data_IF_910251604608
#
_entry.id   IF_910251604608
#
_cell.length_a   1.000
_cell.length_b   1.000
_cell.length_c   1.000
_cell.angle_alpha   90.00
_cell.angle_beta   90.00
_cell.angle_gamma   90.00
#
_symmetry.space_group_name_H-M   'P 1'
#
loop_
_entity.id
_entity.type
_entity.pdbx_description
1 polymer ?
#
# COMPACT_ATOMS: atom_id res chain seq x y z
N UNK A 1 31.03 3.75 -3.75
CA UNK A 1 29.60 4.54 -2.82
C UNK A 1 28.60 3.64 -3.12
N UNK A 2 28.51 2.64 -1.69
CA UNK A 2 27.77 1.61 -1.32
C UNK A 2 26.30 1.91 -1.42
N UNK A 3 25.33 1.60 -2.21
CA UNK A 3 23.98 1.46 -2.18
C UNK A 3 22.80 0.63 -1.32
N UNK A 4 22.08 0.89 -0.71
CA UNK A 4 20.83 -0.05 -0.45
C UNK A 4 19.72 -0.08 -0.81
N UNK A 5 18.89 -0.49 -1.12
CA UNK A 5 17.77 -0.33 -1.26
C UNK A 5 16.57 -1.37 -0.06
N UNK A 6 16.03 -0.52 0.47
CA UNK A 6 15.23 -0.84 1.81
C UNK A 6 13.99 -1.13 1.31
N UNK A 7 12.98 -2.38 1.14
CA UNK A 7 11.56 -2.52 0.89
C UNK A 7 10.58 -2.55 2.15
N UNK A 8 9.75 -2.16 2.48
CA UNK A 8 9.02 -1.85 3.69
C UNK A 8 7.77 -1.87 3.59
N UNK A 9 6.76 -2.67 4.11
CA UNK A 9 5.55 -3.11 4.19
C UNK A 9 5.33 -3.25 5.50
N UNK A 10 3.66 -2.96 5.84
CA UNK A 10 3.00 -3.75 6.56
C UNK A 10 3.67 -5.02 7.58
N UNK A 11 3.59 -5.88 6.66
CA UNK A 11 3.84 -7.40 6.70
C UNK A 11 2.65 -7.99 6.56
N UNK A 12 2.61 -9.72 7.01
CA UNK A 12 2.17 -10.61 7.28
C UNK A 12 2.74 -11.65 7.91
N UNK A 13 1.58 -12.25 8.67
CA UNK A 13 2.49 -13.69 9.68
C UNK A 13 1.78 -14.35 8.79
N UNK A 14 0.93 -14.49 7.53
CA UNK A 14 0.59 -15.52 7.08
C UNK A 14 2.04 -15.60 5.78
N UNK A 15 2.42 -17.35 5.65
CA UNK A 15 3.77 -17.54 5.15
C UNK A 15 3.16 -17.60 3.62
N UNK A 16 2.57 -17.95 2.81
CA UNK A 16 1.80 -18.17 1.47
C UNK A 16 1.23 -17.21 0.72
N UNK A 17 1.02 -16.02 1.84
CA UNK A 17 -0.14 -14.52 1.57
C UNK A 17 1.58 -13.62 0.59
N UNK A 18 2.37 -13.78 1.71
CA UNK A 18 3.29 -13.12 2.01
C UNK A 18 4.30 -13.15 0.49
N UNK A 19 4.65 -15.19 0.22
CA UNK A 19 5.32 -15.70 -0.90
C UNK A 19 4.05 -14.84 -2.37
N UNK A 20 3.21 -14.37 -2.17
CA UNK A 20 1.65 -14.99 -3.50
C UNK A 20 2.16 -12.77 -3.84
N UNK A 21 2.48 -11.99 -2.86
CA UNK A 21 2.37 -10.96 -2.40
C UNK A 21 3.73 -10.01 -2.00
N UNK A 22 3.81 -9.98 -1.00
CA UNK A 22 5.00 -9.32 -0.66
C UNK A 22 6.53 -9.48 -1.49
N UNK A 23 6.82 -10.64 -1.21
CA UNK A 23 8.25 -11.46 -1.91
C UNK A 23 8.46 -11.77 -3.41
N UNK A 24 6.97 -10.86 -4.37
CA UNK A 24 7.17 -11.20 -5.33
C UNK A 24 7.38 -9.61 -5.73
N UNK A 25 6.63 -8.78 -4.72
CA UNK A 25 6.73 -7.34 -5.04
C UNK A 25 8.04 -6.59 -4.97
N UNK A 26 9.04 -7.53 -3.88
CA UNK A 26 10.26 -7.41 -3.24
C UNK A 26 11.34 -7.87 -4.05
N UNK A 27 11.34 -8.88 -5.17
CA UNK A 27 12.15 -9.14 -6.14
C UNK A 27 11.68 -8.78 -6.99
N UNK A 28 10.68 -7.99 -7.57
CA UNK A 28 10.72 -7.47 -8.85
C UNK A 28 10.97 -6.22 -8.67
N UNK A 29 11.30 -5.41 -7.58
CA UNK A 29 11.68 -3.99 -7.11
C UNK A 29 13.18 -4.32 -7.11
N UNK A 30 13.55 -5.23 -6.40
CA UNK A 30 15.21 -5.61 -6.37
C UNK A 30 15.46 -6.01 -7.69
N UNK A 31 15.04 -6.38 -8.29
CA UNK A 31 15.72 -6.80 -10.21
C UNK A 31 15.80 -5.31 -10.90
N UNK A 32 14.80 -4.83 -10.57
CA UNK A 32 15.06 -3.26 -11.33
C UNK A 32 15.90 -2.34 -10.50
N UNK A 33 16.74 -2.46 -9.59
CA UNK A 33 17.50 -2.11 -8.95
C UNK A 33 19.06 -2.51 -8.70
N UNK A 34 19.33 -3.06 -9.46
CA UNK A 34 20.58 -4.16 -9.10
C UNK A 34 21.88 -4.10 -8.65
N UNK A 35 22.13 -2.36 -8.71
CA UNK A 35 22.88 -1.88 -8.15
C UNK A 35 22.88 -1.54 -6.65
N UNK A 36 21.92 -1.96 -6.14
CA UNK A 36 21.82 -1.74 -4.85
C UNK A 36 21.40 -3.05 -3.85
N UNK A 37 21.99 -3.12 -2.65
CA UNK A 37 21.96 -4.48 -1.91
C UNK A 37 20.57 -4.14 -1.32
N UNK A 38 19.92 -5.16 -1.03
CA UNK A 38 18.30 -5.41 -0.78
C UNK A 38 18.25 -5.71 0.54
N UNK A 39 17.62 -4.67 1.16
CA UNK A 39 16.89 -4.70 2.80
C UNK A 39 15.17 -5.04 2.77
N UNK A 40 14.73 -5.58 4.09
CA UNK A 40 13.75 -5.59 4.21
C UNK A 40 13.54 -5.12 5.47
N UNK A 41 12.40 -4.64 5.77
CA UNK A 41 11.56 -3.96 6.79
C UNK A 41 10.17 -4.32 7.03
N UNK A 42 9.56 -4.06 7.84
CA UNK A 42 7.94 -4.50 8.61
C UNK A 42 7.61 -3.37 9.28
N UNK A 43 6.61 -2.37 9.25
CA UNK A 43 6.28 -1.32 9.99
C UNK A 43 5.54 -2.15 11.51
N UNK A 44 4.56 -3.13 11.30
CA UNK A 44 3.89 -3.86 12.43
C UNK A 44 4.56 -5.11 13.47
N UNK A 45 5.16 -4.14 14.32
CA UNK A 45 5.63 -4.62 15.55
C UNK A 45 5.10 -5.86 16.44
N UNK A 46 3.67 -6.33 15.68
CA UNK A 46 3.19 -7.23 16.18
C UNK A 46 2.90 -9.05 15.30
N UNK A 47 3.12 -7.94 14.04
CA UNK A 47 4.01 -9.05 13.28
C UNK A 47 5.21 -9.91 13.12
N UNK A 48 6.09 -9.05 13.82
CA UNK A 48 7.63 -8.76 13.51
C UNK A 48 7.54 -10.07 14.80
N UNK A 49 6.75 -9.48 15.90
CA UNK A 49 6.63 -10.61 17.15
C UNK A 49 6.35 -11.88 17.30
N UNK A 50 4.81 -11.69 16.26
CA UNK A 50 4.71 -12.95 15.77
C UNK A 50 5.55 -13.99 15.22
N UNK A 51 5.86 -13.43 14.00
CA UNK A 51 7.18 -14.29 13.18
C UNK A 51 8.12 -14.99 14.35
N UNK A 52 8.45 -13.87 14.58
CA UNK A 52 9.98 -13.86 15.80
C UNK A 52 9.23 -15.65 16.44
N UNK A 53 8.28 -15.47 17.38
CA UNK A 53 7.98 -16.46 18.14
C UNK A 53 7.47 -17.90 17.70
N UNK A 54 7.05 -17.78 16.89
CA UNK A 54 6.00 -18.73 15.95
C UNK A 54 7.46 -20.01 15.42
N UNK A 55 8.11 -18.75 14.29
CA UNK A 55 8.86 -19.45 13.41
C UNK A 55 10.55 -19.17 13.39
N UNK A 56 10.87 -18.49 14.74
CA UNK A 56 12.17 -17.96 14.88
C UNK A 56 13.15 -17.10 13.86
N UNK A 57 11.93 -16.42 13.11
CA UNK A 57 12.76 -15.27 11.81
C UNK A 57 12.58 -14.11 12.78
N UNK A 58 14.17 -13.69 12.25
CA UNK A 58 14.19 -12.14 12.65
C UNK A 58 13.84 -11.33 11.52
N UNK A 59 12.83 -10.44 11.60
CA UNK A 59 12.55 -9.25 10.56
C UNK A 59 12.97 -7.79 11.14
N UNK A 60 13.69 -7.15 10.43
CA UNK A 60 14.07 -5.43 11.28
C UNK A 60 12.69 -4.84 11.07
N UNK A 61 12.45 -3.99 11.86
CA UNK A 61 10.90 -2.98 11.99
C UNK A 61 12.45 -1.80 10.96
N UNK A 62 11.65 -0.64 10.30
CA UNK A 62 12.39 0.20 9.23
C UNK A 62 13.82 1.02 10.36
N UNK A 63 13.65 1.49 11.41
CA UNK A 63 15.22 1.88 12.44
C UNK A 63 15.81 0.95 12.51
N UNK A 64 15.60 -0.56 12.98
CA UNK A 64 16.62 -1.64 12.91
C UNK A 64 17.02 -1.77 11.78
N UNK A 65 16.56 -1.97 10.61
CA UNK A 65 17.17 -1.73 8.85
C UNK A 65 18.10 -0.54 9.00
N UNK A 66 17.40 0.48 9.04
CA UNK A 66 18.43 1.92 8.83
C UNK A 66 19.33 2.18 9.70
N UNK A 67 19.62 1.66 10.76
CA UNK A 67 20.92 1.44 11.94
C UNK A 67 21.71 0.55 11.66
N UNK A 68 21.10 -0.47 10.79
CA UNK A 68 21.79 -1.72 10.06
C UNK A 68 22.61 -1.50 8.44
N UNK A 69 22.11 -0.73 8.21
CA UNK A 69 22.69 0.14 6.59
C UNK A 69 23.23 0.78 7.02
N UNK A 70 23.13 1.87 8.14
CA UNK A 70 24.54 2.84 8.29
C UNK A 70 25.58 2.18 9.12
N UNK A 71 25.44 1.28 9.88
CA UNK A 71 26.79 0.70 10.61
C UNK A 71 27.02 -0.27 9.60
N UNK A 72 27.09 -0.82 8.33
CA UNK A 72 27.56 -1.73 7.21
C UNK A 72 27.90 -0.44 6.44
N UNK A 73 28.31 0.83 6.24
CA UNK A 73 28.85 2.26 5.53
C UNK A 73 27.90 2.07 4.62
N UNK A 74 26.64 1.88 3.96
CA UNK A 74 26.02 2.34 2.98
C UNK A 74 26.11 4.00 2.86
N UNK A 75 25.99 4.37 1.62
CA UNK A 75 26.31 5.89 1.52
C UNK A 75 24.98 6.37 0.84
N UNK A 76 24.16 5.55 0.14
CA UNK A 76 22.96 5.94 -0.76
C UNK A 76 21.62 4.94 -0.04
N UNK A 77 20.64 5.36 0.19
CA UNK A 77 19.53 4.50 0.78
C UNK A 77 18.74 4.94 -0.08
N UNK A 78 17.96 3.73 -1.31
CA UNK A 78 16.41 4.23 -1.49
C UNK A 78 15.14 2.90 -0.63
N UNK A 79 14.52 4.12 -0.12
CA UNK A 79 13.54 3.01 0.63
C UNK A 79 12.11 3.55 -0.54
N UNK A 80 11.38 2.42 -0.75
CA UNK A 80 10.31 2.11 -0.96
C UNK A 80 9.33 1.58 -0.46
N UNK A 81 8.30 1.83 0.04
CA UNK A 81 6.74 1.80 0.65
C UNK A 81 6.15 0.34 0.18
N UNK A 82 5.38 -0.36 -0.10
CA UNK A 82 4.34 -0.86 0.00
C UNK A 82 3.14 -0.94 0.79
N UNK A 83 2.84 0.41 1.17
CA UNK A 83 1.49 0.87 1.59
C UNK A 83 0.61 1.48 0.47
N UNK A 84 -0.57 1.17 0.83
CA UNK A 84 -1.37 1.58 -0.06
C UNK A 84 -1.96 3.24 -0.22
N UNK A 85 -2.05 3.83 0.90
CA UNK A 85 -2.10 4.73 0.97
C UNK A 85 -0.99 5.58 2.10
N UNK A 86 -1.18 7.69 2.14
CA UNK A 86 -0.36 8.37 2.95
C UNK A 86 -0.67 8.08 4.40
N UNK A 87 -1.02 7.18 4.61
CA UNK A 87 -2.31 6.97 5.66
C UNK A 87 -1.24 7.23 7.30
N UNK A 88 -1.27 6.85 8.46
CA UNK A 88 -0.55 7.05 9.61
C UNK A 88 1.14 6.14 9.49
N UNK A 89 0.70 4.93 9.26
CA UNK A 89 1.80 4.13 9.05
C UNK A 89 3.08 4.96 8.36
N UNK A 90 2.47 5.38 6.97
CA UNK A 90 3.45 5.93 6.26
C UNK A 90 3.93 6.98 7.02
N UNK A 91 3.27 7.54 7.60
CA UNK A 91 3.61 9.07 7.99
C UNK A 91 4.43 8.60 9.14
N UNK A 92 4.63 7.83 9.67
CA UNK A 92 5.76 7.22 11.07
C UNK A 92 7.06 6.67 10.26
N UNK A 93 6.59 5.68 9.22
CA UNK A 93 7.68 5.70 8.58
C UNK A 93 8.66 6.75 7.61
N UNK A 94 7.85 7.84 7.35
CA UNK A 94 8.59 9.22 7.01
C UNK A 94 8.95 9.70 7.73
N UNK A 95 8.89 9.95 9.18
CA UNK A 95 9.11 10.89 10.34
C UNK A 95 10.57 9.92 10.59
N UNK A 96 10.41 8.53 10.77
CA UNK A 96 11.65 8.16 11.18
C UNK A 96 13.23 8.30 9.92
N UNK A 97 12.62 8.42 8.55
CA UNK A 97 13.53 8.37 7.44
C UNK A 97 14.51 9.76 7.37
N UNK A 98 13.43 10.57 7.91
CA UNK A 98 13.78 12.17 8.34
C UNK A 98 14.93 12.15 9.31
N UNK A 99 14.47 11.51 10.46
CA UNK A 99 15.77 11.26 11.38
C UNK A 99 17.16 10.71 10.52
N UNK A 100 17.16 10.62 9.16
CA UNK A 100 18.21 9.91 9.07
C UNK A 100 18.65 10.86 7.90
N UNK A 101 18.53 11.55 8.15
CA UNK A 101 18.70 12.62 6.65
C UNK A 101 19.95 13.08 7.03
N UNK A 102 20.39 13.45 7.99
CA UNK A 102 21.75 13.21 8.30
C UNK A 102 23.33 12.13 8.08
N UNK A 103 22.25 11.20 8.14
CA UNK A 103 24.01 9.93 8.05
C UNK A 103 24.08 9.27 7.12
N UNK A 104 22.89 9.59 5.67
CA UNK A 104 23.60 9.26 4.44
C UNK A 104 23.51 10.60 3.64
N UNK A 105 24.56 10.08 2.64
CA UNK A 105 24.91 11.35 1.72
C UNK A 105 23.80 11.23 0.83
N UNK A 106 23.04 10.15 0.39
CA UNK A 106 21.33 10.08 0.26
C UNK A 106 20.51 9.14 0.48
N UNK A 107 19.33 9.73 1.11
CA UNK A 107 18.31 9.16 1.60
C UNK A 107 16.94 9.18 0.83
N UNK A 108 16.05 8.51 0.20
CA UNK A 108 14.72 8.67 -0.76
C UNK A 108 13.63 7.65 -0.30
N UNK A 109 12.50 8.57 0.25
CA UNK A 109 11.59 7.85 0.80
C UNK A 109 10.69 7.59 -0.53
N UNK A 110 10.34 7.03 -1.32
CA UNK A 110 9.43 6.46 -2.28
C UNK A 110 7.86 6.54 -1.69
N UNK A 111 7.47 6.55 -2.57
CA UNK A 111 5.32 6.75 -2.16
C UNK A 111 5.00 5.60 -2.56
N UNK A 112 3.50 6.12 -1.44
CA UNK A 112 2.50 4.67 -1.37
C UNK A 112 2.12 4.66 -2.86
N UNK A 113 0.90 3.36 -2.75
CA UNK A 113 0.42 3.04 -4.30
C UNK A 113 -0.37 4.29 -4.54
N UNK A 114 -1.21 4.74 -3.49
CA UNK A 114 -2.58 5.96 -4.07
C UNK A 114 -1.36 7.27 -4.08
N UNK A 115 -1.14 8.50 -4.29
CA UNK A 115 -0.57 9.63 -4.15
C UNK A 115 -1.10 10.60 -4.89
N UNK A 116 -1.00 10.55 -5.96
CA UNK A 116 -1.01 11.42 -7.44
C UNK A 116 -2.31 10.98 -7.90
N UNK A 117 -3.35 12.15 -8.59
CA UNK A 117 -4.44 11.54 -9.75
C UNK A 117 -3.49 10.27 -10.74
N UNK A 118 -2.89 10.31 -11.10
CA UNK A 118 -2.25 9.78 -11.96
C UNK A 118 -1.94 7.79 -11.25
N UNK A 119 -1.53 8.38 -9.95
CA UNK A 119 -1.03 6.53 -9.22
C UNK A 119 -2.88 6.14 -9.40
N UNK A 120 -3.78 6.99 -8.73
CA UNK A 120 -5.23 6.23 -8.92
C UNK A 120 -6.04 5.96 -10.26
N UNK A 121 -5.49 6.51 -11.40
CA UNK A 121 -5.58 6.03 -12.88
C UNK A 121 -4.78 4.61 -12.97
N UNK A 122 -4.03 4.73 -12.51
CA UNK A 122 -3.07 3.68 -13.16
C UNK A 122 -3.74 2.19 -11.88
N UNK A 123 -4.26 2.13 -10.67
CA UNK A 123 -4.74 1.51 -9.81
C UNK A 123 -6.45 1.22 -10.30
N UNK A 124 -6.76 1.92 -11.26
CA UNK A 124 -8.46 1.64 -11.43
C UNK A 124 -7.97 0.76 -12.80
N UNK A 125 -6.85 1.04 -13.86
CA UNK A 125 -6.78 0.12 -14.61
C UNK A 125 -5.90 -1.16 -14.30
N UNK A 126 -4.96 -1.36 -13.55
CA UNK A 126 -4.80 -2.37 -12.36
C UNK A 126 -6.03 -3.13 -12.13
N UNK A 127 -7.10 -2.95 -11.40
CA UNK A 127 -7.95 -3.50 -10.81
C UNK A 127 -8.88 -3.97 -11.99
N UNK A 128 -9.29 -3.30 -12.91
CA UNK A 128 -10.15 -4.54 -13.87
C UNK A 128 -9.14 -5.37 -14.50
N UNK A 129 -8.04 -5.88 -14.44
CA UNK A 129 -7.48 -7.28 -14.51
C UNK A 129 -7.98 -7.97 -13.44
N UNK A 130 -7.85 -7.31 -12.51
CA UNK A 130 -7.99 -8.55 -11.25
C UNK A 130 -9.48 -9.12 -10.64
N UNK A 131 -10.77 -7.74 -10.95
CA UNK A 131 -12.17 -8.22 -10.97
C UNK A 131 -12.39 -9.21 -12.21
N UNK A 132 -13.41 -9.85 -11.61
CA UNK A 132 -14.13 -10.99 -12.63
C UNK A 132 -14.90 -10.55 -13.54
N UNK A 133 -15.23 -10.98 -14.82
CA UNK A 133 -16.82 -10.29 -14.96
C UNK A 133 -17.94 -10.60 -14.45
N UNK A 134 -18.52 -9.08 -14.69
CA UNK A 134 -19.71 -9.05 -13.63
C UNK A 134 -20.65 -8.79 -14.90
N UNK A 135 -21.81 -9.51 -14.52
CA UNK A 135 -23.74 -8.75 -14.74
C UNK A 135 -23.92 -7.65 -14.42
N UNK A 136 -25.45 -7.17 -15.05
CA UNK A 136 -25.47 -5.89 -14.86
C UNK A 136 -26.12 -5.62 -13.32
N UNK A 137 -26.43 -6.92 -12.75
CA UNK A 137 -27.21 -6.76 -10.92
C UNK A 137 -26.09 -6.96 -10.12
N UNK A 138 -24.76 -7.32 -10.63
CA UNK A 138 -23.43 -7.67 -10.02
C UNK A 138 -22.47 -6.64 -9.46
N UNK A 139 -22.02 -6.46 -8.66
CA UNK A 139 -21.03 -5.32 -8.22
C UNK A 139 -19.55 -5.85 -7.50
N UNK A 140 -18.34 -5.31 -7.52
CA UNK A 140 -17.44 -5.48 -7.01
C UNK A 140 -17.55 -5.17 -5.40
N UNK A 141 -17.30 -5.60 -4.59
CA UNK A 141 -17.21 -4.65 -3.07
C UNK A 141 -15.47 -4.72 -2.67
N UNK A 142 -14.80 -3.68 -2.69
CA UNK A 142 -13.60 -3.57 -1.86
C UNK A 142 -13.51 -3.26 -0.53
N UNK A 143 -12.96 -4.17 0.05
CA UNK A 143 -12.67 -3.98 1.81
C UNK A 143 -11.21 -3.27 1.68
N UNK A 144 -11.44 -2.11 2.21
CA UNK A 144 -10.20 -1.40 2.71
C UNK A 144 -10.12 -1.23 4.65
N UNK A 145 -8.88 -1.37 4.50
CA UNK A 145 -8.62 -1.42 5.77
C UNK A 145 -8.92 -0.05 6.55
N UNK A 146 -8.98 1.17 5.80
CA UNK A 146 -9.04 2.22 6.51
C UNK A 146 -8.52 3.09 7.65
N UNK A 147 -8.40 3.90 8.02
CA UNK A 147 -8.09 4.54 9.24
C UNK A 147 -8.91 6.18 9.18
N UNK A 148 -8.45 6.31 10.69
CA UNK A 148 -8.89 7.92 11.22
C UNK A 148 -8.10 8.98 11.05
N UNK A 149 -6.87 8.71 9.69
CA UNK A 149 -6.15 9.96 9.32
C UNK A 149 -7.23 10.58 8.30
N UNK A 150 -6.63 11.62 7.98
CA UNK A 150 -7.09 12.65 6.95
C UNK A 150 -7.18 12.08 5.53
N UNK A 151 -5.83 10.81 5.33
CA UNK A 151 -5.99 10.03 4.07
C UNK A 151 -7.07 9.16 3.57
N UNK A 152 -8.00 8.73 4.90
CA UNK A 152 -9.19 8.05 4.75
C UNK A 152 -10.00 8.39 3.35
N UNK A 153 -9.63 9.77 3.11
CA UNK A 153 -10.11 10.27 1.89
C UNK A 153 -10.09 9.33 0.41
N UNK A 154 -9.14 8.94 0.02
CA UNK A 154 -8.31 7.76 -0.59
C UNK A 154 -9.34 6.77 -1.26
N UNK A 155 -9.65 6.56 -0.15
CA UNK A 155 -11.25 5.59 -0.61
C UNK A 155 -12.45 5.74 -1.15
N UNK A 156 -13.20 7.00 -0.91
CA UNK A 156 -14.08 7.46 -1.54
C UNK A 156 -13.56 8.15 -2.99
N UNK A 157 -12.49 8.41 -2.91
CA UNK A 157 -11.76 8.95 -4.25
C UNK A 157 -11.76 7.55 -5.20
N UNK A 158 -11.13 6.46 -4.93
CA UNK A 158 -11.07 5.55 -5.60
C UNK A 158 -12.35 5.08 -6.13
N UNK A 159 -13.02 4.93 -4.89
CA UNK A 159 -14.52 4.37 -5.76
C UNK A 159 -15.15 5.48 -6.46
N UNK A 160 -15.18 6.36 -6.54
CA UNK A 160 -15.05 7.70 -7.32
C UNK A 160 -15.06 7.36 -8.82
N UNK A 161 -13.83 7.01 -8.83
CA UNK A 161 -12.92 7.00 -10.34
C UNK A 161 -13.01 5.90 -10.56
N UNK A 162 -13.47 4.80 -9.78
CA UNK A 162 -13.53 2.93 -10.21
C UNK A 162 -15.35 3.01 -10.88
N UNK A 163 -16.17 3.86 -10.34
CA UNK A 163 -16.97 4.26 -10.80
C UNK A 163 -17.19 4.98 -12.36
N UNK A 164 -16.93 5.72 -12.66
CA UNK A 164 -16.52 6.72 -13.45
C UNK A 164 -15.90 6.27 -14.77
N UNK A 165 -15.02 4.92 -14.83
CA UNK A 165 -14.54 3.82 -15.52
C UNK A 165 -15.10 3.07 -16.17
N UNK A 166 -17.11 2.76 -15.47
CA UNK A 166 -17.65 2.29 -15.44
C UNK A 166 -17.50 0.63 -14.83
N UNK A 167 -16.82 0.56 -14.00
CA UNK A 167 -17.22 -0.57 -12.97
C UNK A 167 -18.06 -0.21 -11.94
N UNK A 168 -19.21 -1.23 -11.71
CA UNK A 168 -19.68 -1.15 -10.38
C UNK A 168 -19.08 -1.37 -9.04
N UNK A 169 -18.03 -0.74 -8.67
CA UNK A 169 -17.76 -0.76 -7.72
C UNK A 169 -17.97 -0.28 -6.30
N UNK A 170 -17.93 -0.60 -4.88
CA UNK A 170 -18.36 -0.31 -4.28
C UNK A 170 -16.92 -0.47 -3.21
N UNK A 171 -16.69 1.03 -2.31
CA UNK A 171 -15.19 0.77 -0.99
C UNK A 171 -16.17 1.15 0.19
N UNK A 172 -15.87 -0.20 0.92
CA UNK A 172 -16.23 -0.14 2.24
C UNK A 172 -14.82 -0.47 3.28
N UNK A 173 -14.76 0.21 4.36
CA UNK A 173 -13.36 0.16 5.17
C UNK A 173 -13.66 -0.64 6.87
N UNK A 174 -12.59 -1.04 7.15
CA UNK A 174 -12.62 -1.89 8.47
C UNK A 174 -12.56 -0.94 9.51
N UNK A 175 -12.00 0.02 8.99
CA UNK A 175 -11.98 1.32 10.29
C UNK A 175 -12.51 2.92 9.51
N UNK A 176 -12.93 3.48 10.34
CA UNK A 176 -13.47 4.91 9.29
C UNK A 176 -14.72 4.82 8.67
N UNK A 177 -15.24 5.81 7.66
CA UNK A 177 -16.28 5.64 6.87
C UNK A 177 -16.06 5.46 5.14
N UNK A 178 -16.44 4.49 4.10
CA UNK A 178 -17.70 3.76 4.47
C UNK A 178 -18.12 2.35 5.77
N UNK A 179 -18.60 2.62 6.65
CA UNK A 179 -18.83 1.14 7.01
C UNK A 179 -19.70 0.28 5.99
N UNK A 180 -19.92 -0.96 6.70
CA UNK A 180 -20.46 -2.45 5.31
C UNK A 180 -22.21 -1.79 5.57
N UNK A 181 -22.84 -1.29 6.44
CA UNK A 181 -24.11 -0.69 6.35
C UNK A 181 -24.01 -0.07 5.05
N UNK A 182 -23.29 1.28 5.33
CA UNK A 182 -23.29 2.07 4.17
C UNK A 182 -23.29 1.54 2.74
N UNK A 183 -22.36 0.48 2.65
CA UNK A 183 -22.24 0.07 1.43
C UNK A 183 -23.48 -1.08 1.02
N UNK A 184 -23.90 -1.66 2.01
CA UNK A 184 -25.15 -2.57 1.72
C UNK A 184 -26.66 -1.97 1.35
N UNK A 185 -26.82 -0.38 2.42
CA UNK A 185 -27.92 0.29 1.72
C UNK A 185 -27.64 0.65 0.09
N UNK A 186 -26.20 1.40 -0.07
CA UNK A 186 -25.87 1.70 -1.59
C UNK A 186 -25.92 0.30 -2.55
N UNK A 187 -25.68 -0.68 -2.81
CA UNK A 187 -25.96 -2.12 -3.42
C UNK A 187 -27.56 -2.05 -3.31
N UNK A 188 -28.70 -1.91 -1.87
CA UNK A 188 -30.02 -2.14 -2.33
C UNK A 188 -30.28 -1.03 -3.15
N UNK A 189 -30.11 0.23 -3.64
CA UNK A 189 -29.97 1.30 -3.91
C UNK A 189 -29.81 1.32 -5.25
N UNK A 190 -28.70 0.24 -5.46
CA UNK A 190 -28.55 -0.18 -6.89
C UNK A 190 -29.25 -1.46 -7.60
N UNK A 191 -29.93 -1.81 -6.72
CA UNK A 191 -30.57 -3.31 -7.28
C UNK A 191 -29.81 -4.55 -7.34
N UNK A 192 -28.20 -4.35 -6.45
CA UNK A 192 -27.50 -5.28 -6.51
C UNK A 192 -28.08 -6.64 -6.02
N UNK A 193 -27.99 -7.88 -7.10
CA UNK A 193 -27.97 -9.57 -6.08
C UNK A 193 -27.07 -10.01 -6.44
N UNK A 194 -25.86 -9.81 -6.77
CA UNK A 194 -24.48 -10.85 -6.52
C UNK A 194 -23.17 -9.79 -5.47
N UNK A 195 -22.73 -9.90 -4.67
CA UNK A 195 -21.15 -9.12 -4.70
C UNK A 195 -19.97 -10.04 -4.90
N UNK A 196 -19.24 -9.74 -5.40
CA UNK A 196 -17.91 -10.10 -5.33
C UNK A 196 -16.84 -9.43 -4.70
N UNK A 197 -17.09 -9.96 -3.06
CA UNK A 197 -15.94 -9.38 -2.47
C UNK A 197 -14.74 -9.59 -2.11
N UNK A 198 -13.96 -8.43 -2.42
CA UNK A 198 -12.51 -8.68 -1.78
C UNK A 198 -11.98 -7.74 -1.36
N UNK A 199 -10.27 -8.32 -0.98
CA UNK A 199 -9.50 -7.09 -0.15
C UNK A 199 -8.64 -5.75 -0.96
N UNK A 200 -9.29 -4.76 -0.47
CA UNK A 200 -8.52 -3.28 -1.04
C UNK A 200 -7.25 -3.67 -0.14
N UNK A 201 -6.58 -4.67 -0.25
CA UNK A 201 -4.85 -4.56 0.77
C UNK A 201 -3.91 -5.08 -0.04
N UNK A 202 -2.80 -4.94 0.24
CA UNK A 202 -1.61 -5.59 -0.59
C UNK A 202 -1.22 -6.73 -0.33
N UNK A 203 -1.95 -7.31 1.13
CA UNK A 203 -1.83 -8.83 1.47
C UNK A 203 -3.04 -9.65 1.46
N UNK A 204 -3.73 -10.16 1.08
CA UNK A 204 -5.28 -10.79 1.94
C UNK A 204 -4.80 -11.80 2.88
N UNK A 205 -4.34 -11.02 4.43
CA UNK A 205 -4.25 -11.45 5.43
C UNK A 205 -5.37 -11.48 6.83
N UNK A 206 -4.61 -11.72 8.11
CA UNK A 206 -5.92 -11.19 8.71
C UNK A 206 -7.27 -11.31 8.96
N UNK A 207 -7.50 -9.42 8.46
CA UNK A 207 -8.78 -8.73 7.43
C UNK A 207 -9.77 -9.33 6.81
N UNK A 208 -8.60 -9.98 5.64
CA UNK A 208 -9.32 -10.30 4.53
C UNK A 208 -9.85 -12.28 4.83
N UNK A 209 -9.23 -12.88 5.51
CA UNK A 209 -9.50 -14.17 6.18
C UNK A 209 -10.88 -13.94 6.84
N UNK A 210 -11.01 -13.27 8.31
CA UNK A 210 -11.46 -13.08 9.00
C UNK A 210 -12.97 -12.36 9.11
N UNK A 211 -12.13 -11.02 8.84
CA UNK A 211 -13.17 -9.84 9.22
C UNK A 211 -14.12 -9.91 7.78
N UNK A 212 -13.74 -10.00 6.31
CA UNK A 212 -14.26 -9.99 5.43
C UNK A 212 -15.01 -11.55 4.92
N UNK A 213 -14.34 -12.65 5.39
CA UNK A 213 -14.37 -13.84 4.41
C UNK A 213 -15.11 -14.91 5.63
N UNK A 214 -14.61 -14.62 6.66
CA UNK A 214 -14.94 -15.76 8.23
C UNK A 214 -16.66 -15.99 8.12
N UNK A 215 -16.14 -16.85 8.80
CA UNK A 215 -17.92 -17.52 9.10
C UNK A 215 -18.57 -16.79 10.08
N UNK A 216 -18.16 -15.96 11.06
CA UNK A 216 -18.15 -14.97 12.35
C UNK A 216 -19.52 -14.45 11.86
N UNK A 217 -20.34 -13.94 12.79
CA UNK A 217 -21.58 -13.51 12.71
C UNK A 217 -21.43 -11.84 12.13
N UNK A 218 -20.13 -11.58 12.29
CA UNK A 218 -19.64 -10.57 11.97
C UNK A 218 -18.96 -9.88 10.99
N UNK A 219 -18.51 -10.83 10.31
CA UNK A 219 -18.01 -10.84 8.95
C UNK A 219 -18.70 -10.28 7.79
N UNK A 220 -17.89 -9.38 6.75
CA UNK A 220 -18.84 -8.79 5.72
C UNK A 220 -19.21 -9.96 4.71
N UNK A 221 -18.80 -10.85 4.50
CA UNK A 221 -19.11 -12.10 4.23
C UNK A 221 -20.80 -12.44 4.34
N UNK A 222 -20.89 -12.83 5.91
CA UNK A 222 -22.38 -13.28 7.08
C UNK A 222 -22.82 -11.99 6.73
N UNK A 223 -22.79 -10.88 7.03
CA UNK A 223 -23.32 -9.66 7.14
C UNK A 223 -24.27 -9.25 5.08
N UNK A 224 -23.28 -9.64 4.33
CA UNK A 224 -24.21 -9.51 3.52
C UNK A 224 -25.24 -10.53 2.59
N UNK A 225 -24.75 -11.62 3.31
CA UNK A 225 -25.66 -12.73 2.61
C UNK A 225 -27.10 -12.98 3.71
N UNK A 226 -26.85 -12.47 4.94
CA UNK A 226 -28.25 -11.91 5.80
C UNK A 226 -28.98 -11.09 5.12
N UNK A 227 -28.32 -9.84 4.66
CA UNK A 227 -28.96 -8.99 3.74
C UNK A 227 -29.65 -9.28 2.22
N UNK A 228 -29.15 -10.04 2.16
CA UNK A 228 -30.02 -11.05 0.96
C UNK A 228 -29.28 -10.90 -0.23
N UNK A 229 -27.74 -10.78 -0.36
CA UNK A 229 -26.90 -10.46 -1.43
C UNK A 229 -26.24 -11.93 -1.44
N UNK A 230 -26.46 -12.68 -2.77
CA UNK A 230 -24.91 -13.59 -3.17
C UNK A 230 -23.76 -13.37 -3.11
N UNK A 231 -23.08 -13.93 -2.12
CA UNK A 231 -21.43 -13.36 -1.84
C UNK A 231 -20.91 -14.26 -2.74
N UNK A 232 -19.63 -13.87 -3.31
CA UNK A 232 -18.38 -14.46 -3.79
C UNK A 232 -17.37 -13.78 -3.54
N UNK A 233 -16.13 -14.74 -2.46
CA UNK A 233 -15.38 -14.18 -2.01
C UNK A 233 -14.31 -14.71 -2.97
N UNK A 234 -13.29 -13.42 -3.35
CA UNK A 234 -12.09 -13.61 -3.89
C UNK A 234 -10.87 -13.15 -3.00
N UNK A 235 -10.21 -13.98 -2.49
CA UNK A 235 -9.12 -13.51 -1.47
C UNK A 235 -7.64 -13.37 -1.91
N UNK A 236 -7.37 -12.58 -3.19
CA UNK A 236 -6.98 -12.31 -3.34
C UNK A 236 -6.10 -10.26 -3.27
N UNK A 237 -4.93 -10.41 -1.77
CA UNK A 237 -3.96 -9.35 -2.28
C UNK A 237 -3.97 -8.66 -3.45
N UNK A 238 -3.94 -6.91 -3.56
CA UNK A 238 -3.15 -6.65 -4.59
C UNK A 238 -1.77 -6.63 -4.93
N UNK A 239 -1.05 -7.22 -4.04
CA UNK A 239 0.27 -7.53 -3.96
C UNK A 239 0.57 -8.94 -5.28
N UNK A 240 -0.58 -9.52 -5.56
CA UNK A 240 -0.41 -10.48 -6.91
C UNK A 240 -1.09 -9.54 -8.13
N UNK A 241 -1.10 -9.04 -8.30
CA UNK A 241 -1.67 -7.65 -9.44
C UNK A 241 -0.51 -6.97 -10.04
N UNK A 242 0.08 -8.26 -11.49
CA UNK A 242 1.01 -7.47 -11.70
C UNK A 242 1.34 -6.35 -12.19
N UNK A 243 0.35 -5.69 -12.23
CA UNK A 243 -0.02 -4.43 -12.70
C UNK A 243 0.44 -2.98 -11.46
N UNK A 244 0.25 -3.64 -10.36
CA UNK A 244 0.34 -3.30 -9.11
C UNK A 244 1.83 -3.14 -8.80
N UNK A 245 2.58 -4.51 -9.03
CA UNK A 245 3.65 -4.75 -8.80
C UNK A 245 4.57 -4.19 -9.34
N UNK A 246 4.08 -4.10 -10.77
CA UNK A 246 4.99 -3.06 -12.13
C UNK A 246 4.68 -1.30 -11.62
N UNK A 247 3.76 -1.05 -10.67
CA UNK A 247 3.65 0.23 -9.90
C UNK A 247 4.75 0.80 -8.74
N UNK A 248 4.54 -0.38 -8.04
CA UNK A 248 5.96 -0.18 -7.28
C UNK A 248 7.06 -0.24 -7.88
N UNK A 249 7.41 -0.80 -8.61
CA UNK A 249 8.70 -1.01 -9.24
C UNK A 249 9.12 0.40 -10.15
N UNK A 250 8.08 1.02 -10.66
CA UNK A 250 8.19 2.65 -11.25
C UNK A 250 8.41 3.79 -10.03
N UNK A 251 7.64 3.28 -8.89
CA UNK A 251 8.25 4.11 -8.11
C UNK A 251 8.98 4.21 -7.42
N UNK A 252 10.08 3.09 -7.04
CA UNK A 252 11.37 2.68 -6.68
C UNK A 252 12.41 3.56 -7.67
N UNK A 253 11.83 3.07 -9.16
CA UNK A 253 12.91 3.50 -9.97
C UNK A 253 13.39 5.06 -9.94
N UNK A 254 11.72 5.82 -10.11
CA UNK A 254 11.19 6.94 -10.17
C UNK A 254 12.06 7.33 -8.92
N UNK A 255 12.32 6.72 -7.86
CA UNK A 255 12.89 7.29 -6.47
C UNK A 255 14.50 7.51 -6.63
N UNK A 256 15.09 6.80 -7.36
CA UNK A 256 16.26 6.27 -7.15
C UNK A 256 17.25 7.54 -8.27
N UNK A 257 16.19 7.34 -9.96
CA UNK A 257 16.31 8.69 -11.02
C UNK A 257 16.37 10.14 -9.92
N UNK A 258 15.14 10.47 -9.42
CA UNK A 258 14.86 11.96 -9.19
C UNK A 258 15.67 12.63 -8.08
N UNK A 259 16.45 11.34 -7.25
CA UNK A 259 17.46 11.90 -6.36
C UNK A 259 18.61 12.47 -7.13
N UNK A 260 18.71 13.04 -8.44
CA UNK A 260 20.02 13.71 -9.19
C UNK A 260 19.79 14.88 -9.42
N UNK A 261 18.56 15.98 -8.97
CA UNK A 261 19.21 17.30 -9.23
C UNK A 261 17.72 18.23 -8.76
N UNK A 262 17.51 18.77 -7.82
CA UNK A 262 17.22 19.83 -7.34
C UNK A 262 17.56 21.10 -8.45
N UNK A 263 17.42 21.74 -9.06
CA UNK A 263 17.42 23.07 -9.76
C UNK A 263 16.62 23.42 -9.07
N UNK A 264 17.02 24.20 -8.30
CA UNK A 264 16.26 25.58 -7.52
C UNK A 264 16.72 26.66 -8.29
N UNK A 265 15.60 27.34 -9.28
CA UNK A 265 15.37 28.17 -9.71
C UNK A 265 15.45 29.62 -9.19
N UNK A 266 16.33 29.94 -7.94
CA UNK A 266 16.41 31.06 -7.89
C UNK A 266 16.12 32.20 -8.46
N UNK A 267 14.78 32.38 -8.68
CA UNK A 267 14.41 33.61 -9.90
C UNK A 267 15.37 35.02 -9.76
N UNK A 268 15.04 36.55 -10.48
CA UNK A 268 15.58 37.09 -9.69
C UNK A 268 14.84 37.79 -8.24
N UNK A 269 14.87 37.56 -7.58
CA UNK A 269 14.34 37.66 -6.66
C UNK A 269 15.52 37.87 -5.29
N UNK A 270 15.50 38.55 -3.80
CA UNK A 270 15.99 38.43 -2.95
C UNK A 270 16.80 37.20 -2.66
N UNK A 271 18.05 37.29 -2.40
CA UNK A 271 18.07 35.75 -2.02
C UNK A 271 18.47 35.85 -0.36
N UNK A 272 17.70 36.29 0.46
CA UNK A 272 16.73 36.87 1.48
C UNK A 272 15.86 35.50 1.86
N UNK A 273 14.67 35.64 0.26
CA UNK A 273 13.63 34.31 0.17
C UNK A 273 14.33 33.21 -0.21
N UNK A 274 15.58 32.85 -0.03
CA UNK A 274 15.80 31.36 0.05
C UNK A 274 15.99 30.49 1.37
N UNK A 275 15.42 29.40 1.17
CA UNK A 275 15.02 28.77 2.37
C UNK A 275 16.44 27.71 2.56
N UNK A 276 16.94 27.63 4.30
CA UNK A 276 18.45 26.93 4.57
C UNK A 276 18.36 25.74 3.76
N UNK A 277 17.48 25.18 3.58
CA UNK A 277 17.11 23.52 2.21
C UNK A 277 17.55 24.28 1.02
N UNK A 278 17.73 25.30 0.25
CA UNK A 278 17.77 25.74 -0.74
C UNK A 278 19.22 26.40 -1.10
N UNK A 279 19.73 26.37 -0.02
CA UNK A 279 20.97 26.72 0.07
C UNK A 279 22.42 25.70 0.76
N UNK A 280 21.93 24.63 1.04
CA UNK A 280 22.44 22.87 1.31
C UNK A 280 22.21 22.23 0.08
#
# INVERSE_FOLDING_TARGET
MKKALLVVSFGTSYHETREKTIDICEDKIKNSLKSHDFFRAYTSNMIINKIKKRDGIEIDNPIQALDKIYEQGYDEVIIQTLHIICGEEFNKLKEQVDGYSSKFKKIVLGRPLLTHIEDYQEAVEAIKHQIPHMESNEAVVFMGHGTLHESHSAYPALEYMLRDNGINAYVGTVEGYPEIEHVIRRLKEGNIKTVNLMPFMLVAGDHAINDMAGDEEDSWKTILEENGFNVRVHLKGLGENSYIQDKFVRHAVKCAENAKFYGIGAGPGDGSLLTIKAVN
#
